data_IF_516928340728
#
_entry.id   IF_516928340728
#
_cell.length_a   1.000
_cell.length_b   1.000
_cell.length_c   1.000
_cell.angle_alpha   90.00
_cell.angle_beta   90.00
_cell.angle_gamma   90.00
#
_symmetry.space_group_name_H-M   'P 1'
#
loop_
_entity.id
_entity.type
_entity.pdbx_description
1 polymer ?
#
# COMPACT_ATOMS: atom_id res chain seq x y z
N UNK A 1 32.58 -18.51 -61.74
CA UNK A 1 32.75 -19.11 -60.73
C UNK A 1 32.78 -18.49 -59.52
N UNK A 2 31.57 -18.04 -58.98
CA UNK A 2 31.59 -16.79 -57.96
C UNK A 2 30.27 -16.58 -57.33
N UNK A 3 29.41 -17.10 -57.74
CA UNK A 3 28.23 -17.12 -57.18
C UNK A 3 27.12 -17.85 -55.81
N UNK A 4 28.06 -19.60 -56.00
CA UNK A 4 27.99 -20.50 -55.01
C UNK A 4 28.34 -20.49 -53.91
N UNK A 5 29.48 -19.62 -53.45
CA UNK A 5 30.07 -19.82 -52.20
C UNK A 5 29.42 -18.84 -51.08
N UNK A 6 28.58 -17.63 -51.43
CA UNK A 6 27.99 -16.32 -50.48
C UNK A 6 26.51 -17.09 -50.39
N UNK A 7 25.62 -18.25 -50.36
CA UNK A 7 24.60 -18.71 -50.17
C UNK A 7 24.94 -19.72 -49.31
N UNK A 8 26.00 -20.27 -49.35
CA UNK A 8 26.20 -21.33 -48.26
C UNK A 8 26.63 -20.68 -46.78
N UNK A 9 27.08 -19.19 -46.91
CA UNK A 9 27.64 -18.31 -45.28
C UNK A 9 26.52 -17.57 -45.16
N UNK A 10 25.07 -17.38 -45.85
CA UNK A 10 23.56 -16.51 -45.14
C UNK A 10 22.67 -17.75 -44.61
N UNK A 11 22.73 -19.17 -45.08
CA UNK A 11 22.08 -20.01 -44.92
C UNK A 11 22.67 -20.79 -43.61
N UNK A 12 23.88 -20.66 -42.72
CA UNK A 12 23.93 -20.79 -41.36
C UNK A 12 23.92 -20.02 -40.16
N UNK A 13 22.85 -19.10 -40.21
CA UNK A 13 22.90 -17.77 -39.36
C UNK A 13 21.39 -17.74 -38.68
N UNK A 14 20.55 -18.71 -39.05
CA UNK A 14 19.22 -18.85 -38.82
C UNK A 14 19.02 -20.02 -38.33
N UNK A 15 19.25 -20.63 -37.51
CA UNK A 15 19.41 -21.82 -36.32
C UNK A 15 20.14 -21.61 -35.69
N UNK A 16 20.29 -20.67 -34.56
CA UNK A 16 20.54 -20.32 -32.84
C UNK A 16 19.62 -21.25 -32.54
N UNK A 17 19.98 -22.04 -31.72
CA UNK A 17 18.67 -22.37 -30.60
C UNK A 17 18.31 -21.33 -29.67
N UNK A 18 17.38 -20.97 -29.44
CA UNK A 18 17.03 -20.36 -28.65
C UNK A 18 17.09 -20.95 -27.53
N UNK A 19 18.19 -21.12 -26.63
CA UNK A 19 18.24 -21.81 -25.64
C UNK A 19 16.79 -21.83 -24.43
N UNK A 20 17.07 -23.10 -23.90
CA UNK A 20 15.61 -23.36 -22.80
C UNK A 20 15.31 -22.57 -22.30
N UNK A 21 16.89 -21.82 -21.51
CA UNK A 21 17.63 -21.32 -20.58
C UNK A 21 17.09 -19.94 -20.85
N UNK A 22 16.80 -19.61 -22.02
CA UNK A 22 16.29 -17.72 -22.54
C UNK A 22 15.15 -17.94 -21.82
N UNK A 23 14.70 -18.80 -22.82
CA UNK A 23 12.59 -19.25 -22.51
C UNK A 23 12.40 -18.54 -21.23
N UNK A 24 13.38 -19.63 -20.13
CA UNK A 24 13.10 -19.66 -18.83
C UNK A 24 13.06 -18.92 -18.03
N UNK A 25 14.07 -17.76 -18.65
CA UNK A 25 14.70 -16.38 -17.68
C UNK A 25 13.65 -15.08 -18.36
N UNK A 26 13.31 -15.27 -19.88
CA UNK A 26 12.58 -14.16 -20.44
C UNK A 26 10.67 -14.89 -19.40
N UNK A 27 10.29 -16.08 -19.39
CA UNK A 27 9.60 -16.32 -18.65
C UNK A 27 9.34 -15.52 -16.90
N UNK A 28 10.65 -15.66 -16.38
CA UNK A 28 11.12 -15.20 -15.09
C UNK A 28 10.94 -13.48 -15.21
N UNK A 29 10.67 -12.89 -16.14
CA UNK A 29 10.72 -11.46 -15.75
C UNK A 29 9.53 -11.16 -16.44
N UNK A 30 8.50 -11.70 -16.94
CA UNK A 30 7.23 -11.22 -17.30
C UNK A 30 6.49 -10.82 -16.48
N UNK A 31 6.93 -9.69 -15.65
CA UNK A 31 6.54 -8.78 -14.92
C UNK A 31 5.07 -8.94 -14.37
N UNK A 32 4.44 -8.67 -13.07
CA UNK A 32 2.66 -8.73 -13.22
C UNK A 32 1.91 -7.99 -13.88
N UNK A 33 3.09 -6.84 -13.92
CA UNK A 33 2.49 -5.49 -14.77
C UNK A 33 2.68 -5.49 -16.25
N UNK A 34 2.85 -6.59 -17.03
CA UNK A 34 2.52 -7.15 -18.31
C UNK A 34 1.63 -7.82 -18.62
N UNK A 35 1.52 -8.56 -17.58
CA UNK A 35 0.03 -9.37 -17.43
C UNK A 35 -1.27 -8.66 -17.12
N UNK A 36 -0.78 -7.27 -16.64
CA UNK A 36 -2.01 -6.02 -16.22
C UNK A 36 -2.24 -5.36 -17.18
N UNK A 37 -1.45 -4.98 -18.12
CA UNK A 37 -1.71 -5.11 -19.53
C UNK A 37 -2.54 -5.78 -20.54
N UNK A 38 -2.52 -6.84 -19.97
CA UNK A 38 -3.57 -7.97 -20.43
C UNK A 38 -5.22 -8.37 -20.10
N UNK A 39 -5.39 -7.25 -18.90
CA UNK A 39 -6.95 -6.78 -18.34
C UNK A 39 -7.17 -5.73 -18.91
N UNK A 40 -8.92 -6.14 -18.65
CA UNK A 40 -9.64 -4.87 -19.20
C UNK A 40 -8.99 -3.50 -18.32
N UNK A 41 -9.50 -2.60 -18.81
CA UNK A 41 -9.39 -1.23 -18.65
C UNK A 41 -9.67 -0.91 -17.15
N UNK A 42 -10.96 -0.98 -16.75
CA UNK A 42 -11.67 -1.20 -15.38
C UNK A 42 -11.39 -1.88 -14.22
N UNK A 43 -10.13 -3.30 -14.47
CA UNK A 43 -9.41 -4.32 -13.59
C UNK A 43 -8.42 -3.66 -13.52
N UNK A 44 -7.97 -3.11 -14.56
CA UNK A 44 -6.36 -2.88 -14.65
C UNK A 44 -6.77 -0.99 -13.60
N UNK A 45 -7.79 -0.26 -13.42
CA UNK A 45 -7.98 0.80 -12.86
C UNK A 45 -7.72 0.47 -11.42
N UNK A 46 -8.99 -0.30 -11.02
CA UNK A 46 -8.70 -1.12 -9.84
C UNK A 46 -7.51 -1.93 -8.99
N UNK A 47 -6.65 -2.01 -10.00
CA UNK A 47 -5.71 -3.00 -9.62
C UNK A 47 -4.36 -2.25 -9.21
N UNK A 48 -4.00 -0.97 -9.95
CA UNK A 48 -3.42 0.18 -9.74
C UNK A 48 -4.18 1.09 -8.93
N UNK A 49 -4.76 1.43 -8.32
CA UNK A 49 -5.55 1.95 -7.06
C UNK A 49 -5.02 3.52 -7.27
N UNK A 50 -5.00 4.34 -5.84
CA UNK A 50 -4.60 5.20 -5.61
C UNK A 50 -3.17 5.47 -5.54
N UNK A 51 -2.13 7.08 -5.81
CA UNK A 51 -1.25 6.79 -5.33
C UNK A 51 -0.07 5.99 -4.41
N UNK A 52 -0.77 5.45 -3.23
CA UNK A 52 -0.37 5.48 -1.86
C UNK A 52 -0.21 3.75 -2.59
N UNK A 53 -0.73 3.20 -2.93
CA UNK A 53 -0.65 2.25 -3.38
C UNK A 53 0.37 1.32 -4.75
N UNK A 54 0.38 2.74 -5.52
CA UNK A 54 1.15 2.49 -6.68
C UNK A 54 2.68 2.63 -6.00
N UNK A 55 2.83 3.40 -4.93
CA UNK A 55 4.77 3.77 -4.19
C UNK A 55 4.99 2.32 -4.35
N UNK A 56 4.03 1.53 -2.98
CA UNK A 56 4.09 0.36 -2.58
C UNK A 56 3.78 -1.11 -3.81
N UNK A 57 3.53 -0.11 -4.76
CA UNK A 57 3.60 -1.89 -5.85
C UNK A 57 4.64 -1.08 -6.90
N UNK A 58 5.74 -0.30 -6.75
CA UNK A 58 7.05 -0.12 -7.19
C UNK A 58 7.80 -1.47 -6.88
N UNK A 59 7.72 -1.50 -5.84
CA UNK A 59 8.81 -2.49 -5.09
C UNK A 59 8.51 -4.14 -5.47
N UNK A 60 9.46 -4.95 -5.38
CA UNK A 60 8.92 -6.43 -5.66
C UNK A 60 8.05 -7.06 -4.78
N UNK A 61 7.19 -7.97 -5.36
CA UNK A 61 5.72 -8.32 -4.57
C UNK A 61 5.99 -8.74 -3.15
N UNK A 62 7.33 -9.10 -2.51
CA UNK A 62 7.60 -9.27 -1.19
C UNK A 62 7.54 -8.27 -0.36
N UNK A 63 7.90 -7.30 -0.44
CA UNK A 63 8.44 -6.38 -0.06
C UNK A 63 6.58 -5.62 0.42
N UNK A 64 6.21 -5.49 -0.90
CA UNK A 64 5.14 -4.71 -0.71
C UNK A 64 3.68 -5.55 0.19
N UNK A 65 4.39 -6.80 1.03
CA UNK A 65 3.39 -7.46 1.67
C UNK A 65 2.47 -6.75 2.88
N UNK A 66 1.02 -6.85 3.04
CA UNK A 66 0.30 -6.19 3.69
C UNK A 66 1.19 -6.35 5.30
N UNK A 67 1.95 -6.74 6.25
CA UNK A 67 2.67 -6.81 7.14
C UNK A 67 3.84 -5.60 6.96
N UNK A 68 4.31 -5.33 6.25
CA UNK A 68 5.14 -3.75 5.85
C UNK A 68 4.24 -2.84 5.68
N UNK A 69 3.46 -2.78 4.53
CA UNK A 69 3.07 -1.30 4.81
C UNK A 69 2.38 -1.25 6.39
N UNK A 70 1.60 -2.15 7.09
CA UNK A 70 1.04 -1.95 8.36
C UNK A 70 2.27 -1.17 9.39
N UNK A 71 3.30 -2.23 9.52
CA UNK A 71 4.87 -1.55 10.05
C UNK A 71 5.18 -0.11 9.77
N UNK A 72 5.40 0.12 8.50
CA UNK A 72 5.76 1.14 8.03
C UNK A 72 4.49 2.48 8.27
N UNK A 73 2.99 2.31 8.55
CA UNK A 73 2.17 3.19 9.31
C UNK A 73 2.43 2.73 10.28
N UNK A 74 2.86 1.87 11.43
CA UNK A 74 3.17 1.94 12.53
C UNK A 74 4.36 3.31 12.83
N UNK A 75 5.74 3.16 11.93
CA UNK A 75 6.44 3.89 11.97
C UNK A 75 6.17 5.09 11.99
N UNK A 76 5.64 6.13 11.02
CA UNK A 76 5.01 7.12 10.34
C UNK A 76 4.56 7.46 11.68
N UNK A 77 3.16 7.20 12.50
CA UNK A 77 2.71 7.63 13.34
C UNK A 77 3.49 7.37 14.71
N UNK A 78 4.37 6.53 14.99
CA UNK A 78 5.02 6.32 16.24
C UNK A 78 6.18 7.96 15.64
N UNK A 79 6.57 7.95 14.83
CA UNK A 79 7.59 9.55 14.46
C UNK A 79 6.77 10.75 15.22
N UNK A 80 5.30 10.40 14.32
CA UNK A 80 4.70 12.10 14.99
C UNK A 80 4.38 12.30 16.50
N UNK A 81 4.57 10.76 17.54
CA UNK A 81 4.41 11.27 18.79
C UNK A 81 5.91 11.58 19.30
N UNK A 82 6.79 11.56 18.44
CA UNK A 82 8.26 12.26 19.06
C UNK A 82 8.10 13.62 19.83
N UNK A 83 7.29 14.50 18.69
CA UNK A 83 6.68 16.05 19.37
C UNK A 83 6.26 16.02 21.05
N UNK A 84 5.15 15.20 21.21
CA UNK A 84 4.76 15.17 22.62
C UNK A 84 4.96 14.48 23.58
N UNK A 85 6.09 13.46 23.28
CA UNK A 85 6.99 13.10 24.16
C UNK A 85 7.90 13.85 24.26
N UNK A 86 8.88 14.49 23.70
CA UNK A 86 9.89 15.72 23.69
C UNK A 86 9.88 16.73 24.41
N UNK A 87 8.22 17.26 24.22
CA UNK A 87 7.43 18.44 24.92
C UNK A 87 7.36 18.08 26.31
N UNK A 88 6.79 16.75 26.50
CA UNK A 88 6.48 16.21 27.79
C UNK A 88 8.01 15.90 28.82
N UNK A 89 9.24 15.56 28.02
CA UNK A 89 10.67 15.27 28.79
C UNK A 89 10.88 16.60 29.23
N UNK A 90 10.64 17.25 28.21
CA UNK A 90 11.48 18.82 28.06
C UNK A 90 10.73 19.33 29.52
N UNK A 91 9.40 19.39 29.77
CA UNK A 91 8.97 20.09 30.57
C UNK A 91 8.97 19.55 31.88
N UNK A 92 8.93 18.16 32.17
CA UNK A 92 9.16 17.95 33.11
C UNK A 92 10.91 17.43 33.70
N UNK A 93 11.59 17.89 33.06
CA UNK A 93 13.00 18.41 33.20
C UNK A 93 13.68 16.69 33.21
N UNK A 94 13.22 16.08 32.26
CA UNK A 94 13.48 14.85 32.32
C UNK A 94 14.91 14.45 31.18
N UNK A 95 15.88 13.26 31.46
CA UNK A 95 17.34 13.24 30.90
C UNK A 95 16.42 12.77 28.93
N UNK A 96 16.93 13.32 28.37
CA UNK A 96 16.45 13.11 27.20
C UNK A 96 16.62 11.73 26.38
N UNK A 97 17.86 11.11 26.93
CA UNK A 97 17.84 9.72 27.46
C UNK A 97 16.55 8.67 27.61
N UNK A 98 16.06 9.07 28.78
CA UNK A 98 14.53 8.34 29.28
C UNK A 98 13.54 8.68 28.21
N UNK A 99 13.55 10.11 27.78
CA UNK A 99 12.20 10.14 26.52
C UNK A 99 12.57 9.62 25.21
N UNK A 100 13.70 9.58 24.75
CA UNK A 100 14.31 8.83 23.83
C UNK A 100 13.84 7.55 23.97
N UNK A 101 13.63 6.97 25.20
CA UNK A 101 14.18 5.35 25.27
C UNK A 101 12.37 5.22 25.53
N UNK A 102 11.31 5.85 25.87
CA UNK A 102 10.24 5.40 26.15
C UNK A 102 9.12 5.65 24.87
N UNK A 103 9.98 6.57 24.28
CA UNK A 103 9.25 6.94 22.73
C UNK A 103 9.41 5.69 21.91
N UNK A 104 10.44 5.13 22.13
CA UNK A 104 11.44 4.17 21.46
C UNK A 104 10.32 2.91 21.37
N UNK A 105 9.93 2.59 22.77
CA UNK A 105 9.27 1.66 23.54
C UNK A 105 7.62 1.32 22.46
N UNK A 106 7.15 2.55 22.54
CA UNK A 106 5.84 3.01 22.06
C UNK A 106 5.99 2.74 20.49
N UNK A 107 6.58 3.49 19.89
CA UNK A 107 7.02 3.41 18.23
C UNK A 107 7.38 2.01 18.06
N UNK A 108 7.66 1.10 18.97
CA UNK A 108 8.04 -0.39 18.42
C UNK A 108 6.86 -1.17 18.83
N UNK A 109 5.87 -0.59 19.72
CA UNK A 109 4.41 -1.40 20.11
C UNK A 109 4.49 -1.35 18.85
N UNK A 110 4.01 0.06 18.45
CA UNK A 110 2.85 0.61 17.04
C UNK A 110 3.44 0.13 16.18
N UNK A 111 5.14 -0.26 15.61
CA UNK A 111 4.92 -0.71 14.48
C UNK A 111 4.39 -2.55 14.62
N UNK A 112 4.87 -3.16 15.57
CA UNK A 112 4.79 -4.15 15.77
C UNK A 112 3.34 -4.68 15.64
N UNK A 113 2.38 -4.18 16.48
CA UNK A 113 1.11 -3.96 16.25
C UNK A 113 0.55 -3.80 14.76
N UNK A 114 0.69 -2.97 14.42
CA UNK A 114 0.14 -2.66 12.88
C UNK A 114 0.86 -4.11 12.12
N UNK A 115 1.73 -4.27 11.85
CA UNK A 115 2.03 -5.17 11.39
C UNK A 115 1.77 -6.40 11.22
N UNK A 116 1.67 -6.67 12.92
CA UNK A 116 0.55 -7.87 12.77
C UNK A 116 -0.58 -7.91 12.61
N UNK A 117 -1.47 -6.76 12.56
CA UNK A 117 -2.63 -6.50 12.12
C UNK A 117 -2.77 -6.12 10.24
N UNK A 118 -1.46 -6.09 9.90
CA UNK A 118 -1.79 -6.18 8.16
C UNK A 118 -1.22 -7.44 8.01
N UNK A 119 -0.59 -8.17 8.70
CA UNK A 119 -0.73 -10.03 8.19
C UNK A 119 -1.42 -10.58 8.65
N UNK A 120 -2.46 -10.25 9.95
CA UNK A 120 -3.59 -10.94 10.05
C UNK A 120 -4.54 -10.70 9.15
N UNK A 121 -4.62 -9.31 8.55
CA UNK A 121 -5.79 -9.01 7.41
C UNK A 121 -5.29 -9.85 6.23
N UNK A 122 -3.81 -9.99 5.84
CA UNK A 122 -3.56 -10.71 4.65
C UNK A 122 -4.06 -12.12 4.69
N UNK A 123 -3.97 -12.93 6.06
CA UNK A 123 -4.80 -14.26 5.68
C UNK A 123 -5.84 -14.01 5.95
N UNK A 124 -6.81 -13.21 6.94
CA UNK A 124 -8.35 -13.25 6.31
C UNK A 124 -8.64 -12.95 4.59
N UNK A 125 -8.04 -11.54 4.27
CA UNK A 125 -7.99 -11.97 2.50
C UNK A 125 -7.68 -12.58 1.93
N UNK A 126 -7.20 -13.79 2.32
CA UNK A 126 -6.82 -14.89 1.64
C UNK A 126 -7.83 -16.20 1.86
N UNK A 127 -8.61 -16.24 2.73
CA UNK A 127 -10.07 -16.94 3.15
C UNK A 127 -10.86 -16.09 2.59
N UNK A 128 -11.31 -14.91 2.55
CA UNK A 128 -12.59 -14.03 2.33
C UNK A 128 -12.73 -13.74 0.93
N UNK A 129 -11.77 -14.02 -0.02
CA UNK A 129 -12.15 -13.94 -1.51
C UNK A 129 -12.76 -12.65 -1.62
N UNK A 130 -12.39 -11.55 -1.29
CA UNK A 130 -13.45 -10.56 -1.24
C UNK A 130 -12.45 -9.52 -2.90
N UNK A 131 -13.75 -9.01 -3.25
CA UNK A 131 -12.83 -7.85 -4.11
C UNK A 131 -12.47 -7.03 -3.19
N UNK A 132 -11.40 -6.23 -3.51
CA UNK A 132 -10.83 -4.94 -3.50
C UNK A 132 -11.86 -3.80 -2.94
N UNK A 133 -12.37 -3.19 -2.07
CA UNK A 133 -13.40 -1.70 -1.86
C UNK A 133 -12.39 -0.75 -2.28
N UNK A 134 -12.93 -0.11 -3.17
CA UNK A 134 -12.55 1.49 -3.55
C UNK A 134 -12.91 2.59 -2.48
N UNK A 135 -11.76 2.73 -1.40
CA UNK A 135 -11.79 3.76 -0.73
C UNK A 135 -11.91 5.27 -1.03
N UNK A 136 -11.90 5.34 -2.03
CA UNK A 136 -11.67 6.52 -3.01
C UNK A 136 -12.92 7.84 -2.13
N UNK A 137 -14.52 6.87 -1.82
CA UNK A 137 -15.07 8.20 -1.33
C UNK A 137 -15.08 7.77 0.06
N UNK A 138 -14.36 7.55 1.03
CA UNK A 138 -14.29 7.13 2.10
C UNK A 138 -12.63 7.54 2.94
N UNK A 139 -11.47 7.64 1.98
CA UNK A 139 -10.58 8.89 1.92
C UNK A 139 -10.57 9.88 2.97
N UNK A 140 -11.53 10.55 2.96
CA UNK A 140 -11.79 12.22 3.52
C UNK A 140 -12.62 11.84 4.35
N UNK A 141 -12.92 10.89 5.29
CA UNK A 141 -13.44 10.22 6.66
C UNK A 141 -12.35 9.95 7.28
N UNK A 142 -11.57 9.50 6.54
CA UNK A 142 -10.35 8.77 7.14
C UNK A 142 -8.82 9.55 7.56
N UNK A 143 -8.92 10.35 6.80
CA UNK A 143 -7.36 11.12 6.80
C UNK A 143 -7.48 11.99 7.47
N UNK A 144 -8.50 12.88 8.76
CA UNK A 144 -8.97 13.25 9.99
C UNK A 144 -8.33 12.28 10.82
N UNK A 145 -8.61 11.37 10.71
CA UNK A 145 -8.64 9.92 12.52
C UNK A 145 -7.31 10.62 13.12
N UNK A 146 -6.41 10.37 12.47
CA UNK A 146 -5.07 10.75 12.68
C UNK A 146 -4.93 11.26 13.64
N UNK A 147 -4.92 12.48 13.10
CA UNK A 147 -4.65 14.26 13.30
C UNK A 147 -5.90 14.59 14.85
N UNK A 148 -6.69 13.70 14.64
CA UNK A 148 -7.82 14.21 15.70
C UNK A 148 -7.10 13.34 17.34
N UNK A 149 -6.79 11.83 16.61
CA UNK A 149 -6.10 10.99 17.69
C UNK A 149 -5.10 11.69 18.42
N UNK A 150 -3.99 12.24 17.40
CA UNK A 150 -3.06 12.95 17.86
C UNK A 150 -3.02 14.42 18.70
N UNK A 151 -4.54 15.09 18.60
CA UNK A 151 -4.63 16.07 19.08
C UNK A 151 -4.93 15.71 20.46
N UNK A 152 -5.79 14.65 20.44
CA UNK A 152 -6.61 13.98 21.83
C UNK A 152 -5.50 13.53 22.96
N UNK A 153 -4.48 12.73 22.08
CA UNK A 153 -2.98 12.08 22.63
C UNK A 153 -2.57 13.05 23.86
N UNK A 154 -1.76 14.34 22.42
CA UNK A 154 -1.25 15.59 23.18
C UNK A 154 -2.37 15.93 24.22
N UNK A 155 -3.36 16.43 24.24
CA UNK A 155 -3.99 17.34 25.25
C UNK A 155 -4.11 16.44 26.59
N UNK A 156 -3.98 15.12 26.21
CA UNK A 156 -3.94 13.85 27.16
C UNK A 156 -3.02 13.90 28.36
N UNK A 157 -1.83 14.70 27.20
CA UNK A 157 -0.85 14.29 28.18
C UNK A 157 -0.34 15.77 28.83
N UNK A 158 -0.55 16.37 28.35
CA UNK A 158 -0.93 18.60 28.49
C UNK A 158 -2.17 18.49 30.17
N UNK A 159 -2.98 17.70 30.23
CA UNK A 159 -4.06 17.70 30.94
C UNK A 159 -4.91 16.38 31.28
N UNK A 160 -5.15 16.55 32.66
CA UNK A 160 -6.07 15.37 32.91
C UNK A 160 -7.36 15.24 32.49
N UNK A 161 -7.29 14.36 31.26
CA UNK A 161 -8.58 14.08 30.56
C UNK A 161 -9.35 12.76 30.79
N UNK A 162 -10.76 12.18 30.95
CA UNK A 162 -11.02 10.90 31.16
C UNK A 162 -10.29 9.94 30.55
N UNK A 163 -10.22 8.61 30.88
CA UNK A 163 -9.47 8.01 30.21
C UNK A 163 -10.31 7.18 29.26
N UNK A 164 -11.52 7.53 28.76
CA UNK A 164 -12.07 7.18 27.90
C UNK A 164 -12.03 7.89 26.22
N UNK A 165 -11.69 9.11 26.49
CA UNK A 165 -10.97 9.75 26.01
C UNK A 165 -9.56 9.67 25.63
N UNK A 166 -8.96 9.13 26.07
CA UNK A 166 -7.15 8.67 25.94
C UNK A 166 -7.57 7.34 25.24
N UNK A 167 -8.18 6.61 25.02
CA UNK A 167 -8.78 5.33 24.45
C UNK A 167 -9.35 5.87 22.85
N UNK A 168 -10.46 6.67 23.03
CA UNK A 168 -10.29 7.49 21.35
C UNK A 168 -9.59 8.31 20.90
N UNK A 169 -8.82 8.86 21.71
CA UNK A 169 -7.49 9.20 20.88
C UNK A 169 -6.85 7.82 20.11
N UNK A 170 -6.31 6.97 20.89
CA UNK A 170 -5.16 5.93 20.37
C UNK A 170 -6.10 5.24 19.52
N UNK A 171 -7.84 5.23 19.67
CA UNK A 171 -8.68 4.64 18.19
C UNK A 171 -8.17 5.33 17.11
N UNK A 172 -8.52 6.79 17.68
CA UNK A 172 -8.56 7.30 16.42
C UNK A 172 -7.43 7.20 15.61
N UNK A 173 -6.20 7.33 16.04
CA UNK A 173 -5.02 7.33 15.67
C UNK A 173 -4.50 6.28 15.08
N UNK A 174 -4.68 4.82 15.68
CA UNK A 174 -4.41 3.75 15.22
C UNK A 174 -4.95 2.77 14.38
N UNK A 175 -6.35 3.16 14.25
CA UNK A 175 -6.96 2.12 13.64
C UNK A 175 -6.93 2.57 12.02
N UNK A 176 -7.17 3.93 11.49
CA UNK A 176 -7.64 3.75 10.10
C UNK A 176 -6.44 3.29 9.55
N UNK A 177 -5.39 2.97 9.66
CA UNK A 177 -4.17 2.42 9.14
C UNK A 177 -4.61 0.85 9.14
N UNK A 178 -4.57 0.33 9.47
CA UNK A 178 -5.06 -1.34 9.83
C UNK A 178 -5.95 -1.58 8.87
N UNK A 179 -7.36 -0.48 8.88
CA UNK A 179 -8.44 -0.69 8.69
C UNK A 179 -8.41 -0.21 6.77
N UNK A 180 -7.37 0.67 6.33
CA UNK A 180 -7.29 0.88 5.17
C UNK A 180 -6.63 -0.31 4.55
N UNK A 181 -5.52 -1.27 5.47
CA UNK A 181 -4.70 -2.40 4.75
C UNK A 181 -6.19 -3.57 4.56
N UNK A 182 -6.69 -3.52 5.67
CA UNK A 182 -7.42 -4.31 5.53
C UNK A 182 -8.76 -4.69 4.46
N UNK A 183 -9.35 -3.31 3.97
CA UNK A 183 -10.82 -3.48 3.33
C UNK A 183 -10.28 -3.55 1.87
N UNK A 184 -8.77 -2.60 1.93
CA UNK A 184 -8.39 -2.01 0.33
C UNK A 184 -6.77 -2.48 -0.22
N UNK A 185 -6.01 -2.80 1.00
CA UNK A 185 -4.81 -3.34 0.15
C UNK A 185 -4.56 -4.48 0.41
N UNK A 186 -5.09 -5.81 1.47
CA UNK A 186 -4.38 -6.41 1.40
C UNK A 186 -5.46 -7.75 0.50
N UNK A 187 -6.64 -7.47 -0.05
CA UNK A 187 -7.20 -7.94 -1.58
C UNK A 187 -6.46 -7.51 -2.42
N UNK A 188 -5.72 -6.16 -2.85
CA UNK A 188 -5.48 -5.60 -4.27
C UNK A 188 -3.85 -6.44 -4.30
N UNK A 189 -3.40 -7.51 -2.66
CA UNK A 189 -2.03 -7.67 -2.68
C UNK A 189 -2.55 -8.95 -3.08
N UNK A 190 -3.23 -9.53 -2.63
CA UNK A 190 -3.56 -11.48 -2.94
C UNK A 190 -3.74 -11.46 -4.41
N UNK A 191 -4.65 -10.65 -5.09
CA UNK A 191 -4.63 -10.78 -6.70
C UNK A 191 -3.54 -10.34 -7.88
N UNK A 192 -2.81 -9.47 -7.32
CA UNK A 192 -1.69 -9.03 -7.88
C UNK A 192 -0.55 -10.26 -7.46
N UNK A 193 -0.58 -11.21 -6.21
CA UNK A 193 0.57 -12.18 -6.19
C UNK A 193 -0.07 -13.48 -6.99
N UNK A 194 -1.61 -13.68 -6.79
CA UNK A 194 -1.57 -14.27 -8.22
C UNK A 194 -1.23 -14.36 -9.47
N UNK A 195 -1.44 -12.54 -10.14
CA UNK A 195 -1.32 -12.60 -11.31
C UNK A 195 0.34 -12.81 -11.28
N UNK A 196 1.27 -12.51 -10.60
CA UNK A 196 2.67 -12.99 -10.41
C UNK A 196 2.63 -13.85 -10.52
N UNK A 197 2.58 -14.74 -9.89
CA UNK A 197 2.34 -16.27 -10.06
C UNK A 197 2.19 -17.27 -11.38
N UNK A 198 1.25 -16.44 -12.18
CA UNK A 198 0.73 -16.81 -13.46
C UNK A 198 -0.51 -17.43 -13.24
N UNK A 199 -1.13 -17.22 -11.33
CA UNK A 199 -2.75 -18.25 -11.59
C UNK A 199 -3.52 -16.88 -11.99
N UNK A 200 -4.66 -17.46 -12.36
CA UNK A 200 -6.13 -17.11 -12.65
C UNK A 200 -6.13 -15.39 -11.14
N UNK A 201 -6.38 -14.84 -11.37
CA UNK A 201 -6.33 -13.74 -10.08
C UNK A 201 -7.81 -13.56 -9.62
N UNK A 202 -9.21 -13.86 -10.67
CA UNK A 202 -10.01 -13.67 -9.60
C UNK A 202 -10.77 -14.83 -9.57
N UNK A 203 -9.88 -16.21 -9.54
CA UNK A 203 -10.66 -17.16 -8.96
C UNK A 203 -11.17 -17.53 -7.88
N UNK A 204 -12.14 -18.34 -7.69
CA UNK A 204 -12.85 -18.08 -6.65
C UNK A 204 -13.86 -16.40 -5.99
N UNK A 205 -13.38 -15.72 -6.31
CA UNK A 205 -14.38 -14.99 -6.56
C UNK A 205 -16.04 -14.73 -7.19
N UNK A 206 -16.75 -14.72 -5.99
CA UNK A 206 -18.51 -14.42 -6.66
C UNK A 206 -18.79 -13.27 -7.04
N UNK A 207 -18.17 -11.87 -7.27
CA UNK A 207 -17.77 -10.54 -7.52
C UNK A 207 -16.85 -9.99 -7.77
N UNK A 208 -16.26 -9.89 -9.11
CA UNK A 208 -15.26 -9.01 -9.76
C UNK A 208 -14.46 -8.03 -9.89
N UNK A 209 -15.51 -6.82 -9.40
CA UNK A 209 -15.89 -5.72 -9.13
C UNK A 209 -16.66 -5.03 -8.48
N UNK A 210 -16.13 -4.54 -7.12
CA UNK A 210 -17.33 -3.58 -6.35
C UNK A 210 -17.86 -2.52 -7.05
N UNK A 211 -19.20 -2.68 -7.95
CA UNK A 211 -19.82 -1.25 -8.28
C UNK A 211 -20.24 -0.98 -7.06
N UNK A 212 -19.54 0.41 -6.81
CA UNK A 212 -20.34 0.92 -5.20
C UNK A 212 -21.86 1.17 -5.54
N UNK A 213 -22.45 1.71 -4.76
CA UNK A 213 -23.92 2.32 -4.75
C UNK A 213 -23.83 3.54 -5.79
N UNK A 214 -24.73 3.31 -7.05
CA UNK A 214 -24.36 3.89 -8.12
C UNK A 214 -25.04 5.63 -7.81
N UNK A 215 -24.49 6.33 -6.69
CA UNK A 215 -24.60 7.37 -6.04
C UNK A 215 -23.92 8.49 -7.03
N UNK A 216 -24.35 9.52 -7.47
CA UNK A 216 -24.10 10.42 -8.62
C UNK A 216 -22.77 10.57 -8.48
N UNK A 217 -21.87 10.66 -9.80
CA UNK A 217 -20.77 11.12 -10.19
C UNK A 217 -20.66 12.64 -9.65
N UNK A 218 -19.44 12.59 -8.62
CA UNK A 218 -19.41 13.62 -8.37
C UNK A 218 -17.57 14.17 -8.97
N UNK A 219 -17.93 13.98 -10.56
CA UNK A 219 -16.43 14.43 -11.29
C UNK A 219 -16.32 16.04 -10.33
N UNK A 220 -15.52 16.03 -9.43
CA UNK A 220 -14.89 16.85 -8.96
C UNK A 220 -13.37 16.44 -7.89
N UNK A 221 -12.23 17.33 -8.43
CA UNK A 221 -10.91 16.99 -7.99
C UNK A 221 -10.10 16.15 -8.65
N UNK A 222 -10.35 16.28 -10.03
CA UNK A 222 -8.62 15.72 -10.44
C UNK A 222 -8.58 16.99 -11.44
N UNK A 223 -9.27 18.30 -11.67
CA UNK A 223 -9.64 19.76 -12.26
C UNK A 223 -8.60 20.27 -11.42
N UNK A 224 -8.38 20.60 -9.81
CA UNK A 224 -8.16 21.66 -9.03
C UNK A 224 -6.61 21.80 -9.23
N UNK A 225 -5.28 20.51 -9.34
CA UNK A 225 -3.98 20.57 -9.50
C UNK A 225 -3.54 21.17 -10.71
N UNK A 226 -4.10 21.01 -11.87
CA UNK A 226 -3.60 21.56 -13.08
C UNK A 226 -4.02 23.14 -13.20
N UNK A 227 -5.13 23.58 -12.71
CA UNK A 227 -5.35 25.15 -12.98
C UNK A 227 -4.62 25.99 -12.32
N UNK A 228 -4.01 25.81 -11.20
CA UNK A 228 -2.74 26.74 -10.49
C UNK A 228 -1.54 26.86 -10.56
N UNK A 229 -0.98 26.15 -12.02
CA UNK A 229 0.35 25.78 -12.80
C UNK A 229 -0.05 27.17 -14.27
N UNK A 230 -1.47 26.80 -14.22
CA UNK A 230 -1.39 27.97 -16.11
C UNK A 230 -1.89 29.39 -15.05
N UNK A 231 -2.20 29.56 -13.98
CA UNK A 231 -2.79 30.38 -13.87
C UNK A 231 -1.24 31.40 -12.87
N UNK A 232 -0.24 30.77 -13.04
CA UNK A 232 1.31 31.68 -12.53
C UNK A 232 2.11 31.66 -13.52
N UNK A 233 1.34 31.87 -15.00
CA UNK A 233 2.65 32.18 -16.29
C UNK A 233 2.33 33.34 -16.71
#
# INVERSE_FOLDING_TARGET
MGQKKTDLFLKSARDRPVTVIERAFARRFVSWRDRLDELDSEHRHMLEGGSLSQMFLRYPMTISHPVFVGGFYGLLIGLTLLLPYGYIGNSEGQVLEVTMKDWGFQALILITLTAFLGGFSSMLASVARRPPIRLENRRRYLFPFPFVGLAVLSLSMMNEIPELAIWGGWFCFVFPGPLYIHLSYAPRWRILDRLDRGLAPFEGMSRTIDEGPVDEVVEAEDGELEEVVEASS
#
